data_IF_597741230106
#
_entry.id   IF_597741230106
#
_cell.length_a   1.000
_cell.length_b   1.000
_cell.length_c   1.000
_cell.angle_alpha   90.00
_cell.angle_beta   90.00
_cell.angle_gamma   90.00
#
_symmetry.space_group_name_H-M   'P 1'
#
loop_
_entity.id
_entity.type
_entity.pdbx_description
1 polymer ?
#
# COMPACT_ATOMS: atom_id res chain seq x y z
N UNK A 1 -5.41 58.16 -13.51
CA UNK A 1 -5.90 56.70 -13.54
C UNK A 1 -4.99 56.00 -12.60
N UNK A 2 -5.44 55.59 -11.65
CA UNK A 2 -4.59 54.78 -10.76
C UNK A 2 -4.67 53.68 -10.79
N UNK A 3 -3.49 52.97 -11.49
CA UNK A 3 -3.08 51.62 -11.80
C UNK A 3 -2.82 50.93 -10.62
N UNK A 4 -3.40 50.41 -9.56
CA UNK A 4 -3.40 49.33 -8.99
C UNK A 4 -2.43 48.11 -9.48
N UNK A 5 -1.34 48.20 -9.28
CA UNK A 5 -0.73 46.77 -10.02
C UNK A 5 -0.68 45.86 -8.51
N UNK A 6 -1.48 44.93 -8.44
CA UNK A 6 -1.60 43.50 -8.36
C UNK A 6 -0.48 42.93 -8.09
N UNK A 7 0.44 42.60 -6.73
CA UNK A 7 1.43 41.94 -6.34
C UNK A 7 0.62 40.91 -6.04
N UNK A 8 0.46 39.61 -6.76
CA UNK A 8 -0.17 38.80 -6.04
C UNK A 8 0.38 37.89 -7.28
N UNK A 9 1.47 37.03 -7.41
CA UNK A 9 1.77 36.43 -8.58
C UNK A 9 3.49 35.90 -8.61
N UNK A 10 3.54 34.92 -6.96
CA UNK A 10 5.11 35.03 -6.21
C UNK A 10 4.95 33.49 -5.61
N UNK A 11 3.27 32.68 -5.22
CA UNK A 11 3.14 32.10 -4.32
C UNK A 11 2.87 30.62 -5.16
N UNK A 12 3.31 30.15 -5.78
CA UNK A 12 3.27 29.15 -6.48
C UNK A 12 4.11 28.55 -7.00
N UNK A 13 4.90 26.94 -6.73
CA UNK A 13 6.20 26.21 -7.09
C UNK A 13 6.86 26.29 -6.56
N UNK A 14 6.63 26.22 -4.98
CA UNK A 14 7.34 25.22 -4.07
C UNK A 14 6.97 24.26 -4.18
N UNK A 15 6.72 23.31 -5.03
CA UNK A 15 6.61 21.64 -5.39
C UNK A 15 7.33 21.30 -4.13
N UNK A 16 7.07 19.71 -3.37
CA UNK A 16 7.72 18.45 -2.79
C UNK A 16 9.14 18.35 -3.84
N UNK A 17 10.35 18.59 -3.06
CA UNK A 17 11.27 17.91 -4.06
C UNK A 17 11.19 16.94 -4.27
N UNK A 18 11.12 16.38 -5.19
CA UNK A 18 10.90 14.17 -5.97
C UNK A 18 12.19 14.30 -5.08
N UNK A 19 12.25 12.95 -4.44
CA UNK A 19 13.86 12.38 -4.09
C UNK A 19 14.24 11.90 -5.46
N UNK A 20 15.17 12.34 -5.53
CA UNK A 20 15.75 12.47 -6.85
C UNK A 20 16.62 11.27 -6.53
N UNK A 21 15.87 10.06 -7.63
CA UNK A 21 16.62 9.33 -7.94
C UNK A 21 17.38 8.99 -9.19
N UNK A 22 18.56 9.16 -9.12
CA UNK A 22 19.12 8.97 -10.87
C UNK A 22 18.63 8.24 -11.17
N UNK A 23 17.47 9.14 -12.24
CA UNK A 23 17.20 7.82 -13.76
C UNK A 23 18.41 8.32 -14.58
N UNK A 24 19.09 6.53 -14.84
CA UNK A 24 20.06 6.31 -15.83
C UNK A 24 18.97 6.76 -17.56
N UNK A 25 19.72 8.16 -18.07
CA UNK A 25 18.90 8.73 -18.96
C UNK A 25 18.76 7.71 -20.19
N UNK A 26 19.02 6.24 -20.16
CA UNK A 26 18.50 5.09 -21.10
C UNK A 26 18.04 4.39 -20.32
N UNK A 27 17.10 4.35 -19.39
CA UNK A 27 16.40 3.19 -19.00
C UNK A 27 15.17 3.24 -19.51
N UNK A 28 14.75 2.44 -20.23
CA UNK A 28 13.05 2.10 -20.47
C UNK A 28 12.19 1.77 -19.19
N UNK A 29 12.90 2.23 -17.85
CA UNK A 29 11.84 1.82 -16.97
C UNK A 29 11.88 3.04 -16.22
N UNK A 30 10.72 3.91 -15.58
CA UNK A 30 10.36 4.56 -15.18
C UNK A 30 9.74 4.74 -13.57
N UNK A 31 8.33 5.11 -13.00
CA UNK A 31 8.29 5.18 -11.83
C UNK A 31 7.57 3.32 -11.26
N UNK A 32 8.25 3.32 -10.15
CA UNK A 32 7.95 1.83 -9.37
C UNK A 32 6.95 2.06 -8.29
N UNK A 33 5.41 1.33 -8.47
CA UNK A 33 4.83 1.45 -7.40
C UNK A 33 4.46 0.38 -6.97
N UNK A 34 3.80 0.10 -5.38
CA UNK A 34 3.70 -0.95 -4.92
C UNK A 34 2.36 -0.40 -3.62
N UNK A 35 1.98 -1.06 -3.56
CA UNK A 35 0.37 -1.14 -2.40
C UNK A 35 0.21 -2.16 -1.90
N UNK A 36 0.06 -2.30 -0.44
CA UNK A 36 -0.91 -3.84 -0.10
C UNK A 36 -1.80 -3.13 0.75
N UNK A 37 -3.03 -3.27 0.23
CA UNK A 37 -4.73 -2.74 0.89
C UNK A 37 -4.43 -4.58 2.01
N UNK A 38 -4.30 -4.31 3.53
CA UNK A 38 -3.97 -5.04 4.12
C UNK A 38 -5.14 -6.21 4.47
N UNK A 39 -6.07 -5.31 5.00
CA UNK A 39 -7.58 -5.64 5.58
C UNK A 39 -8.30 -6.14 4.09
N UNK A 40 -7.98 -5.86 2.84
CA UNK A 40 -8.96 -6.52 1.37
C UNK A 40 -7.69 -8.18 1.31
N UNK A 41 -6.47 -7.64 2.00
CA UNK A 41 -5.35 -8.69 1.55
C UNK A 41 -4.92 -9.13 -0.03
N UNK A 42 -4.81 -7.71 -0.97
CA UNK A 42 -4.59 -7.32 -1.48
C UNK A 42 -3.70 -6.84 -2.51
N UNK A 43 -2.60 -7.42 -2.93
CA UNK A 43 -1.06 -6.54 -3.44
C UNK A 43 -1.37 -5.96 -5.07
N UNK A 44 -1.09 -4.40 -4.86
CA UNK A 44 -0.96 -3.81 -6.02
C UNK A 44 0.58 -3.40 -6.92
N UNK A 45 1.12 -3.88 -7.93
CA UNK A 45 2.29 -3.87 -8.57
C UNK A 45 1.91 -2.75 -9.76
N UNK A 46 3.09 -1.78 -10.17
CA UNK A 46 3.08 -1.00 -11.38
C UNK A 46 3.75 -0.70 -11.66
N UNK A 47 4.75 -0.43 -12.89
CA UNK A 47 5.59 0.29 -13.64
C UNK A 47 5.11 0.68 -14.69
N UNK A 48 5.49 2.07 -14.56
CA UNK A 48 6.04 2.95 -15.98
C UNK A 48 6.98 2.08 -16.86
N UNK A 49 6.58 2.02 -18.41
CA UNK A 49 7.47 1.26 -19.33
C UNK A 49 7.45 2.08 -20.63
N UNK A 50 8.27 2.48 -21.33
CA UNK A 50 7.92 2.68 -22.78
C UNK A 50 7.76 1.42 -23.49
N UNK A 51 6.89 2.28 -24.52
CA UNK A 51 6.29 1.01 -25.28
C UNK A 51 7.41 0.69 -26.37
N UNK A 52 8.64 1.32 -26.89
CA UNK A 52 9.66 0.40 -26.79
C UNK A 52 10.82 1.08 -26.66
N UNK A 53 12.12 0.36 -26.76
CA UNK A 53 13.25 0.77 -26.48
C UNK A 53 14.06 0.10 -27.36
N UNK A 54 15.25 1.10 -27.99
CA UNK A 54 16.31 0.73 -29.02
C UNK A 54 15.75 0.14 -30.49
N UNK A 55 14.55 0.44 -30.72
CA UNK A 55 13.80 -0.15 -32.03
C UNK A 55 13.05 -1.40 -31.82
N UNK A 56 12.92 -2.36 -30.77
CA UNK A 56 12.49 -2.95 -30.46
C UNK A 56 11.00 -2.88 -29.46
N UNK A 57 9.77 -3.52 -30.18
CA UNK A 57 8.66 -3.20 -29.18
C UNK A 57 8.82 -3.87 -27.83
N UNK A 58 7.79 -3.25 -26.88
CA UNK A 58 7.85 -3.84 -25.34
C UNK A 58 7.39 -5.41 -25.94
N UNK A 59 7.57 -6.66 -25.23
CA UNK A 59 7.11 -7.96 -25.59
C UNK A 59 6.61 -7.98 -24.36
N UNK A 60 7.05 -7.91 -22.90
CA UNK A 60 6.89 -8.49 -21.82
C UNK A 60 7.04 -7.10 -20.66
N UNK A 61 6.08 -7.22 -19.81
CA UNK A 61 6.28 -6.51 -18.55
C UNK A 61 5.92 -7.48 -17.78
N UNK A 62 6.67 -7.57 -16.37
CA UNK A 62 6.95 -8.75 -15.37
C UNK A 62 7.32 -8.31 -13.89
N UNK A 63 6.99 -8.79 -13.10
CA UNK A 63 8.11 -8.84 -11.38
C UNK A 63 8.27 -9.93 -10.95
N UNK A 64 9.33 -10.15 -10.47
CA UNK A 64 9.28 -11.34 -9.33
C UNK A 64 9.43 -10.94 -7.85
N UNK A 65 8.31 -11.36 -7.25
CA UNK A 65 8.07 -11.19 -6.11
C UNK A 65 8.95 -12.02 -5.28
N UNK A 66 9.92 -11.34 -4.01
CA UNK A 66 10.06 -12.16 -3.08
C UNK A 66 9.63 -11.67 -1.71
N UNK A 67 8.48 -11.33 -1.41
CA UNK A 67 7.54 -11.51 -0.16
C UNK A 67 8.94 -10.60 0.47
N UNK A 68 8.84 -10.45 2.04
CA UNK A 68 9.74 -9.64 3.08
C UNK A 68 10.84 -10.43 3.21
N UNK A 69 11.36 -11.50 2.06
CA UNK A 69 12.87 -11.99 1.82
C UNK A 69 13.41 -12.16 0.94
N UNK A 70 14.19 -11.24 0.20
CA UNK A 70 15.17 -11.00 -0.96
C UNK A 70 15.75 -12.10 -1.36
N UNK A 71 15.84 -13.44 -0.45
CA UNK A 71 16.34 -14.74 -0.80
C UNK A 71 15.85 -15.80 -1.02
N UNK A 72 14.16 -15.58 -0.88
CA UNK A 72 12.93 -16.32 -1.14
C UNK A 72 13.19 -16.63 -2.63
N UNK A 73 13.05 -17.50 -3.17
CA UNK A 73 12.30 -18.18 -4.92
C UNK A 73 11.68 -17.02 -4.91
N UNK A 74 11.49 -16.46 -5.58
CA UNK A 74 10.36 -15.64 -6.10
C UNK A 74 9.32 -16.12 -7.37
N UNK A 75 8.04 -15.42 -6.93
CA UNK A 75 7.06 -15.51 -8.04
C UNK A 75 6.83 -14.76 -8.67
N UNK A 76 6.96 -15.23 -10.19
CA UNK A 76 7.10 -14.32 -11.52
C UNK A 76 5.85 -13.98 -11.87
N UNK A 77 5.42 -12.65 -11.84
CA UNK A 77 3.95 -12.34 -12.03
C UNK A 77 4.22 -11.58 -13.12
N UNK A 78 3.12 -11.76 -14.07
CA UNK A 78 3.15 -11.00 -15.07
C UNK A 78 2.28 -9.49 -15.05
N UNK A 79 2.62 -8.46 -15.46
CA UNK A 79 1.85 -7.50 -15.54
C UNK A 79 1.33 -6.87 -17.07
N UNK A 80 0.20 -6.09 -17.40
CA UNK A 80 -0.29 -5.55 -18.76
C UNK A 80 -1.47 -4.40 -17.72
N UNK A 81 -1.18 -3.74 -19.43
CA UNK A 81 -1.75 -2.35 -19.95
C UNK A 81 -2.82 -2.37 -20.23
N UNK A 82 -4.08 -3.35 -20.03
CA UNK A 82 -5.01 -3.95 -20.58
C UNK A 82 -6.58 -3.58 -20.22
N UNK A 83 -6.34 -2.82 -18.82
CA UNK A 83 -7.88 -2.19 -18.29
C UNK A 83 -8.43 -3.09 -17.24
N UNK A 84 -7.72 -4.23 -16.53
CA UNK A 84 -8.09 -5.09 -15.94
C UNK A 84 -6.69 -5.63 -15.08
N UNK A 85 -7.11 -6.25 -14.13
CA UNK A 85 -6.44 -7.26 -13.35
C UNK A 85 -5.98 -5.76 -12.42
N UNK A 86 -5.75 -4.82 -12.08
CA UNK A 86 -5.38 -3.72 -11.13
C UNK A 86 -5.14 -2.64 -12.15
N UNK A 87 -5.17 -2.86 -13.53
CA UNK A 87 -4.95 -1.71 -14.30
C UNK A 87 -5.93 -0.91 -14.48
N UNK A 88 -6.36 0.09 -14.74
CA UNK A 88 -7.86 0.72 -14.34
C UNK A 88 -7.73 1.88 -15.80
N UNK A 89 -6.49 2.20 -16.39
CA UNK A 89 -6.43 2.72 -17.85
C UNK A 89 -6.05 2.29 -18.49
N UNK A 90 -6.52 1.04 -19.59
CA UNK A 90 -6.01 0.89 -20.39
C UNK A 90 -4.99 1.39 -21.72
N UNK A 91 -4.03 1.26 -22.12
CA UNK A 91 -3.03 1.94 -23.22
C UNK A 91 -2.40 2.85 -22.32
N UNK A 92 -2.30 3.06 -21.31
CA UNK A 92 -1.38 4.40 -21.10
C UNK A 92 -0.01 4.02 -20.90
N UNK A 93 0.54 2.98 -20.92
CA UNK A 93 2.10 3.02 -20.62
C UNK A 93 2.09 2.51 -19.19
N UNK A 94 1.21 2.29 -18.34
CA UNK A 94 1.56 1.97 -16.90
C UNK A 94 1.04 0.49 -16.90
N UNK A 95 1.98 -0.75 -16.75
CA UNK A 95 1.73 -1.88 -16.74
C UNK A 95 1.32 -2.18 -14.99
N UNK A 96 0.12 -2.45 -14.60
CA UNK A 96 0.21 -3.16 -13.23
C UNK A 96 -0.42 -4.91 -13.39
N UNK A 97 -0.40 -4.77 -12.11
CA UNK A 97 -0.80 -6.49 -11.59
C UNK A 97 -1.74 -6.04 -10.05
N UNK A 98 -2.97 -6.46 -9.89
CA UNK A 98 -3.64 -6.73 -8.57
C UNK A 98 -3.59 -8.32 -8.55
N UNK A 99 -2.97 -8.83 -7.21
CA UNK A 99 -2.76 -9.96 -6.73
C UNK A 99 -3.21 -10.14 -5.34
N UNK A 100 -3.96 -11.88 -5.17
CA UNK A 100 -4.65 -11.53 -3.89
C UNK A 100 -3.23 -12.26 -3.48
N UNK A 101 -3.10 -11.76 -1.85
CA UNK A 101 -2.36 -11.88 -0.58
C UNK A 101 -2.60 -13.53 -0.06
N UNK A 102 -2.24 -14.27 -0.58
CA UNK A 102 -2.81 -15.77 0.11
C UNK A 102 -1.40 -16.46 -0.37
N UNK A 103 -1.87 -18.25 0.42
CA UNK A 103 -0.74 -18.93 -0.29
C UNK A 103 -1.17 -19.77 -1.53
N UNK A 104 -2.49 -19.58 -2.05
CA UNK A 104 -2.86 -20.59 -3.24
C UNK A 104 -2.74 -19.32 -4.31
N UNK A 105 -2.49 -18.77 -4.41
CA UNK A 105 -1.45 -17.30 -5.90
C UNK A 105 -0.65 -16.87 -5.11
N UNK A 106 0.38 -17.08 -4.00
CA UNK A 106 1.46 -16.20 -3.62
C UNK A 106 2.35 -17.56 -3.31
N UNK A 107 3.79 -17.85 -3.56
CA UNK A 107 4.48 -18.59 -2.55
C UNK A 107 5.04 -17.91 -1.36
N UNK A 108 5.12 -16.36 -1.56
CA UNK A 108 5.46 -15.93 -0.77
C UNK A 108 4.96 -14.54 -0.30
N UNK A 109 3.70 -14.67 0.57
CA UNK A 109 2.69 -13.86 0.85
C UNK A 109 3.09 -13.23 2.07
N UNK A 110 2.80 -11.77 2.30
CA UNK A 110 2.71 -11.25 3.18
C UNK A 110 1.98 -11.73 4.46
N UNK A 111 2.73 -12.00 6.17
CA UNK A 111 2.09 -12.50 7.17
C UNK A 111 1.22 -10.96 7.71
N UNK A 112 0.50 -11.36 8.39
CA UNK A 112 -0.13 -10.16 9.16
C UNK A 112 1.13 -9.99 10.40
N UNK A 113 2.22 -10.74 11.00
CA UNK A 113 3.37 -10.24 11.49
C UNK A 113 4.08 -9.28 10.94
N UNK A 114 4.51 -9.37 9.88
CA UNK A 114 5.30 -9.01 8.83
C UNK A 114 5.67 -7.48 8.84
N UNK A 115 6.89 -7.27 9.08
CA UNK A 115 7.54 -5.84 9.26
C UNK A 115 8.44 -5.16 8.44
N UNK A 116 8.47 -3.97 8.59
CA UNK A 116 10.06 -3.46 7.55
C UNK A 116 9.77 -3.32 5.97
N UNK A 117 10.58 -3.73 5.08
CA UNK A 117 10.49 -4.13 3.79
C UNK A 117 10.35 -5.21 2.88
N UNK A 118 9.26 -4.84 1.69
CA UNK A 118 9.37 -5.96 0.71
C UNK A 118 10.36 -5.70 -0.26
N UNK A 119 10.07 -6.95 -1.05
CA UNK A 119 11.71 -7.08 -2.19
C UNK A 119 10.82 -7.21 -3.37
N UNK A 120 10.97 -6.59 -4.30
CA UNK A 120 10.60 -6.79 -6.18
C UNK A 120 11.98 -6.74 -7.24
N UNK A 121 11.48 -7.17 -8.15
CA UNK A 121 12.53 -7.57 -8.97
C UNK A 121 11.90 -6.83 -10.38
N UNK A 122 11.10 -5.54 -10.77
CA UNK A 122 10.49 -5.28 -12.12
C UNK A 122 11.41 -5.89 -13.40
N UNK A 123 10.72 -6.65 -14.31
CA UNK A 123 11.79 -7.31 -15.68
C UNK A 123 10.98 -6.38 -16.88
N UNK A 124 11.59 -5.81 -17.89
CA UNK A 124 10.86 -5.69 -19.58
C UNK A 124 11.58 -6.07 -20.43
N UNK A 125 11.19 -6.76 -21.38
CA UNK A 125 11.68 -7.56 -22.23
C UNK A 125 11.28 -7.18 -23.67
N UNK A 126 12.51 -6.16 -24.27
CA UNK A 126 12.26 -5.32 -25.90
C UNK A 126 12.24 -6.53 -26.89
N UNK A 127 11.76 -7.10 -27.78
CA UNK A 127 11.65 -8.21 -28.76
C UNK A 127 12.88 -9.37 -28.18
N UNK A 128 14.01 -9.36 -28.87
CA UNK A 128 14.71 -10.65 -28.58
C UNK A 128 15.37 -10.62 -27.75
N UNK A 129 15.93 -9.05 -27.33
CA UNK A 129 16.67 -8.38 -26.27
C UNK A 129 16.62 -9.66 -24.81
N UNK A 130 17.77 -9.98 -23.92
CA UNK A 130 17.46 -10.27 -22.68
C UNK A 130 16.63 -8.51 -21.65
N UNK A 131 16.20 -9.48 -20.64
CA UNK A 131 14.90 -8.45 -20.00
C UNK A 131 16.18 -7.53 -19.11
N UNK A 132 15.74 -6.09 -19.24
CA UNK A 132 15.76 -5.13 -18.20
C UNK A 132 15.33 -5.42 -17.01
N UNK A 133 16.09 -5.14 -16.22
CA UNK A 133 15.71 -5.52 -14.91
C UNK A 133 16.07 -4.38 -13.85
N UNK A 134 15.03 -4.17 -12.69
CA UNK A 134 15.19 -2.89 -11.66
C UNK A 134 15.04 -3.71 -10.32
N UNK A 135 15.79 -3.51 -9.35
CA UNK A 135 15.68 -4.37 -7.90
C UNK A 135 15.01 -3.18 -7.43
N UNK A 136 13.92 -3.01 -6.39
CA UNK A 136 13.94 -1.74 -5.41
C UNK A 136 12.98 -3.28 -3.75
N UNK A 137 12.99 -1.98 -3.12
CA UNK A 137 12.19 -2.71 -1.80
C UNK A 137 11.29 -1.37 -1.85
N UNK A 138 9.74 -2.00 -1.24
CA UNK A 138 9.25 -0.74 -0.47
C UNK A 138 8.73 -0.95 1.32
N UNK A 139 8.41 -0.19 1.93
CA UNK A 139 8.13 0.03 3.32
C UNK A 139 7.04 -1.05 2.97
N UNK A 140 6.75 -1.97 4.13
CA UNK A 140 5.27 -2.13 4.69
C UNK A 140 4.62 -0.56 5.55
N UNK A 141 3.68 -0.53 5.08
CA UNK A 141 3.59 0.81 5.65
C UNK A 141 2.38 0.12 6.49
N UNK A 142 1.36 1.61 7.60
CA UNK A 142 0.03 0.94 7.49
C UNK A 142 -0.62 -0.04 8.15
N UNK A 143 0.52 -0.52 9.19
CA UNK A 143 0.31 -1.83 9.53
C UNK A 143 -0.84 -2.12 10.63
N UNK A 144 -1.88 -2.75 10.07
CA UNK A 144 -3.48 -3.01 10.80
C UNK A 144 -3.14 -3.43 12.21
N UNK A 145 -3.27 -3.07 12.97
CA UNK A 145 -3.14 -3.64 14.66
C UNK A 145 -4.11 -4.75 14.82
N UNK A 146 -3.96 -6.01 15.70
CA UNK A 146 -5.10 -6.72 15.86
C UNK A 146 -4.95 -6.61 17.30
N UNK A 147 -6.78 -6.34 17.46
CA UNK A 147 -6.97 -7.06 19.14
C UNK A 147 -6.76 -8.55 19.55
N UNK A 148 -5.94 -8.63 20.47
CA UNK A 148 -5.72 -9.46 20.80
C UNK A 148 -6.71 -9.98 22.12
N UNK A 149 -7.47 -9.03 23.11
CA UNK A 149 -8.45 -9.34 23.89
C UNK A 149 -8.87 -8.46 24.20
N UNK A 150 -10.62 -8.45 24.75
CA UNK A 150 -11.29 -7.05 25.46
C UNK A 150 -11.76 -7.92 26.48
N UNK A 151 -11.25 -6.72 27.78
CA UNK A 151 -12.16 -6.98 28.87
C UNK A 151 -13.05 -5.83 29.50
N UNK A 152 -14.15 -6.31 29.54
CA UNK A 152 -15.59 -5.15 29.37
C UNK A 152 -16.49 -5.91 30.68
N UNK A 153 -17.29 -5.64 31.59
CA UNK A 153 -18.65 -6.14 31.75
C UNK A 153 -19.29 -5.97 31.34
N UNK A 154 -20.21 -7.46 30.94
CA UNK A 154 -21.45 -7.55 30.76
C UNK A 154 -22.15 -6.67 30.44
N UNK A 155 -22.72 -6.40 31.99
CA UNK A 155 -23.68 -5.39 32.40
C UNK A 155 -23.19 -4.03 32.79
N UNK A 156 -23.71 -2.85 32.47
CA UNK A 156 -23.34 -2.09 33.18
C UNK A 156 -24.78 -1.61 34.29
N UNK A 157 -24.70 -1.66 35.39
CA UNK A 157 -25.96 -1.52 36.56
C UNK A 157 -25.97 0.13 36.66
N UNK A 158 -26.67 1.04 36.16
CA UNK A 158 -27.62 2.36 36.37
C UNK A 158 -27.08 2.28 37.72
N UNK A 159 -26.91 3.58 38.73
CA UNK A 159 -26.61 3.75 40.27
C UNK A 159 -28.44 4.22 40.47
N UNK A 160 -28.62 3.50 41.42
CA UNK A 160 -29.67 4.28 41.65
C UNK A 160 -29.93 5.14 42.69
N UNK A 161 -28.91 6.44 42.44
CA UNK A 161 -28.41 7.65 43.30
C UNK A 161 -28.30 8.35 41.99
N UNK A 162 -28.34 9.64 42.19
CA UNK A 162 -27.26 10.46 41.46
C UNK A 162 -25.73 10.11 41.51
N UNK A 163 -25.39 9.20 41.84
CA UNK A 163 -23.64 9.17 41.55
C UNK A 163 -23.40 8.27 39.79
N UNK A 164 -22.34 8.70 39.82
CA UNK A 164 -21.57 8.77 38.39
C UNK A 164 -20.37 7.28 38.88
N UNK A 165 -21.10 6.07 37.80
CA UNK A 165 -20.35 5.46 37.82
C UNK A 165 -19.13 5.23 36.40
N UNK A 166 -17.56 4.55 36.78
CA UNK A 166 -16.70 3.97 35.66
C UNK A 166 -16.32 2.72 35.75
N UNK A 167 -17.03 2.55 34.12
CA UNK A 167 -16.74 1.15 34.44
C UNK A 167 -15.17 0.71 33.21
N UNK A 168 -14.35 0.25 33.72
CA UNK A 168 -13.12 -0.21 32.51
C UNK A 168 -13.58 -0.74 31.60
N UNK A 169 -13.39 -0.28 30.16
CA UNK A 169 -13.66 -1.21 29.15
C UNK A 169 -11.76 -1.06 28.39
N UNK A 170 -11.09 -2.42 28.45
CA UNK A 170 -9.80 -2.74 28.34
C UNK A 170 -9.67 -3.02 26.76
N UNK A 171 -8.77 -3.21 25.88
CA UNK A 171 -8.38 -3.40 24.85
C UNK A 171 -6.81 -3.96 25.10
N UNK A 172 -6.48 -5.38 24.50
CA UNK A 172 -5.16 -5.71 24.30
C UNK A 172 -5.16 -5.57 22.88
N UNK A 173 -4.11 -5.40 22.48
CA UNK A 173 -3.54 -5.22 21.03
C UNK A 173 -2.09 -5.45 20.92
N UNK A 174 -2.27 -6.06 19.33
CA UNK A 174 -0.63 -6.95 18.70
C UNK A 174 -0.54 -4.88 18.19
N UNK A 175 -0.17 -4.87 17.53
CA UNK A 175 0.67 -4.19 16.46
C UNK A 175 2.08 -4.34 15.85
N UNK A 176 2.87 -4.63 14.71
CA UNK A 176 4.01 -5.63 14.54
C UNK A 176 5.00 -4.65 14.18
N UNK A 177 4.20 -2.92 14.09
CA UNK A 177 5.54 -2.51 14.33
C UNK A 177 5.55 -1.40 15.68
N UNK A 178 4.92 -1.99 16.64
CA UNK A 178 4.96 -1.80 17.90
C UNK A 178 3.65 -0.83 18.03
N UNK A 179 3.14 0.02 19.17
CA UNK A 179 1.89 0.45 19.97
C UNK A 179 2.29 1.80 19.47
N UNK A 180 3.40 2.50 19.47
CA UNK A 180 3.75 3.78 19.68
C UNK A 180 3.23 4.80 18.63
N UNK A 181 2.39 4.52 17.22
CA UNK A 181 1.55 4.80 16.87
C UNK A 181 0.04 4.66 16.66
N UNK A 182 -0.14 4.18 17.78
CA UNK A 182 -1.67 4.04 17.91
C UNK A 182 -2.33 5.25 18.60
N UNK A 183 -3.07 6.01 17.32
CA UNK A 183 -3.72 7.16 18.09
C UNK A 183 -5.26 7.13 18.98
N UNK A 184 -5.80 6.05 18.89
CA UNK A 184 -7.00 6.06 19.13
C UNK A 184 -7.67 4.37 19.37
N UNK A 185 -8.13 3.80 20.81
CA UNK A 185 -8.98 3.03 20.67
C UNK A 185 -10.35 3.47 20.99
N UNK A 186 -11.33 2.59 20.57
CA UNK A 186 -12.86 3.12 20.52
C UNK A 186 -13.49 1.51 20.76
N UNK A 187 -15.12 1.84 21.54
CA UNK A 187 -15.73 1.17 20.99
C UNK A 187 -17.26 1.40 21.26
N UNK A 188 -18.05 0.89 21.06
CA UNK A 188 -19.87 1.72 20.97
C UNK A 188 -20.26 0.57 21.60
N UNK A 189 -21.25 1.30 22.64
CA UNK A 189 -21.65 0.68 23.34
C UNK A 189 -23.23 0.92 22.57
N UNK A 190 -24.70 0.03 23.31
CA UNK A 190 -25.98 0.01 22.79
C UNK A 190 -26.76 0.05 23.96
N UNK A 191 -27.74 0.98 24.17
CA UNK A 191 -28.42 1.03 25.48
C UNK A 191 -29.97 -0.26 25.21
N UNK A 192 -29.98 -1.39 25.62
CA UNK A 192 -30.14 -2.43 25.68
C UNK A 192 -32.51 -2.03 25.56
N UNK A 193 -32.58 -1.30 25.86
CA UNK A 193 -34.26 -0.40 25.76
C UNK A 193 -34.26 0.80 25.14
N UNK A 194 -33.43 1.33 24.10
CA UNK A 194 -34.01 2.43 23.71
C UNK A 194 -33.44 2.67 22.43
N UNK A 195 -32.39 1.75 21.90
CA UNK A 195 -31.47 1.91 20.91
C UNK A 195 -31.19 0.76 20.00
N UNK A 196 -32.11 -0.45 20.34
CA UNK A 196 -31.65 -1.78 19.32
C UNK A 196 -33.04 -1.54 18.44
N UNK A 197 -32.53 -1.21 17.26
CA UNK A 197 -33.67 -1.71 15.83
C UNK A 197 -32.51 -2.55 14.63
#
# INVERSE_FOLDING_TARGET
>A
MRTCFLIITALIFWGCPDSASTTDTDSPLGELQFTYLQNDQILYFAIDVATSHRNSLLETAALNWFGTDITNTPDYLLLNDDGISGDIIKNDDLYSLKEPNDSLTLMNPISSSDTGRVYVEFQVTYGNSPPDTVKYSFYLGNIIPQIDSIAAPDTIVRPSDNSIIFEPVEAKVHDANGSEDIRRVGFVSYHVEGDSF
#
